data_IF_908184473033
#
_entry.id   IF_908184473033
#
_cell.length_a   1.000
_cell.length_b   1.000
_cell.length_c   1.000
_cell.angle_alpha   90.00
_cell.angle_beta   90.00
_cell.angle_gamma   90.00
#
_symmetry.space_group_name_H-M   'P 1'
#
loop_
_entity.id
_entity.type
_entity.pdbx_description
1 polymer ?
#
# COMPACT_ATOMS: atom_id res chain seq x y z
N UNK A 1 5.12 0.16 -3.31
CA UNK A 1 5.65 -1.45 -2.56
C UNK A 1 5.59 -2.53 -3.38
N UNK A 2 5.82 -3.79 -2.96
CA UNK A 2 4.96 -5.17 -3.34
C UNK A 2 4.83 -6.03 -2.63
N UNK A 3 3.97 -6.99 -2.48
CA UNK A 3 4.09 -7.86 -1.26
C UNK A 3 2.99 -8.90 -2.37
N UNK A 4 3.09 -10.56 -1.42
CA UNK A 4 2.67 -11.60 -1.82
C UNK A 4 1.05 -11.84 -2.08
N UNK A 5 0.06 -10.59 -0.88
CA UNK A 5 -1.03 -10.43 -1.07
C UNK A 5 -1.98 -9.55 -2.52
N UNK A 6 -2.86 -9.86 -2.96
CA UNK A 6 -3.74 -9.22 -3.72
C UNK A 6 -4.72 -8.10 -2.65
N UNK A 7 -4.43 -7.06 -3.29
CA UNK A 7 -5.05 -5.53 -3.16
C UNK A 7 -6.10 -5.20 -3.99
N UNK A 8 -7.63 -5.17 -3.36
CA UNK A 8 -8.35 -4.13 -3.85
C UNK A 8 -8.82 -2.81 -3.39
N UNK A 9 -9.10 -2.07 -4.82
CA UNK A 9 -9.74 -0.67 -3.75
C UNK A 9 -10.70 -0.23 -4.33
N UNK A 10 -11.85 0.35 -3.61
CA UNK A 10 -12.95 0.90 -4.63
C UNK A 10 -12.40 2.78 -3.98
N UNK A 11 -12.45 3.02 -4.95
CA UNK A 11 -13.10 5.07 -4.92
C UNK A 11 -14.15 5.29 -4.78
N UNK A 12 -14.17 6.09 -3.35
CA UNK A 12 -15.74 6.79 -2.83
C UNK A 12 -15.55 8.33 -2.83
N UNK A 13 -14.57 8.42 -2.59
CA UNK A 13 -13.89 10.22 -2.83
C UNK A 13 -12.62 10.66 -3.16
N UNK A 14 -12.75 11.38 -4.12
CA UNK A 14 -11.59 12.37 -4.75
C UNK A 14 -10.78 11.50 -5.98
N UNK A 15 -9.99 11.50 -6.99
CA UNK A 15 -9.09 10.70 -7.42
C UNK A 15 -7.97 10.69 -7.36
N UNK A 16 -7.12 9.23 -7.24
CA UNK A 16 -6.32 8.78 -7.06
C UNK A 16 -5.47 8.13 -8.31
N UNK A 17 -4.04 8.56 -8.68
CA UNK A 17 -3.56 7.98 -9.80
C UNK A 17 -2.97 6.86 -8.95
N UNK A 18 -3.03 5.48 -10.13
CA UNK A 18 -2.21 4.41 -9.22
C UNK A 18 -1.29 4.38 -10.45
N UNK A 19 -0.06 3.38 -9.91
CA UNK A 19 0.71 2.83 -10.66
C UNK A 19 0.51 1.56 -10.50
N UNK A 20 0.67 0.70 -10.95
CA UNK A 20 0.48 -1.00 -11.36
C UNK A 20 1.96 -1.47 -12.27
N UNK A 21 2.84 -2.14 -11.69
CA UNK A 21 4.00 -2.20 -12.62
C UNK A 21 4.30 -1.13 -13.43
N UNK A 22 4.04 -1.09 -14.60
CA UNK A 22 4.70 0.17 -15.76
C UNK A 22 3.58 0.63 -16.08
N UNK A 23 2.49 0.23 -15.39
CA UNK A 23 0.94 1.11 -16.25
C UNK A 23 0.96 2.04 -14.91
N UNK A 24 0.17 3.31 -15.43
CA UNK A 24 0.06 4.86 -14.68
C UNK A 24 -1.67 4.86 -15.30
N UNK A 25 -2.12 5.34 -14.24
CA UNK A 25 -3.49 5.26 -14.27
C UNK A 25 -4.34 6.36 -13.36
N UNK A 26 -5.60 6.93 -13.40
CA UNK A 26 -6.14 8.33 -12.97
C UNK A 26 -7.70 7.25 -12.95
N UNK A 27 -8.07 7.12 -11.12
CA UNK A 27 -9.31 6.43 -10.68
C UNK A 27 -9.96 7.36 -9.86
N UNK A 28 -11.08 7.87 -10.68
CA UNK A 28 -12.28 8.84 -10.12
C UNK A 28 -12.74 7.70 -9.34
N UNK A 29 -13.92 8.53 -8.88
CA UNK A 29 -14.57 7.71 -7.63
C UNK A 29 -15.78 7.22 -8.64
N UNK A 30 -15.99 6.03 -7.94
CA UNK A 30 -16.66 4.61 -8.44
C UNK A 30 -15.83 3.49 -9.29
N UNK A 31 -14.47 3.68 -9.14
CA UNK A 31 -13.54 3.12 -9.83
C UNK A 31 -13.00 1.74 -8.88
N UNK A 32 -13.15 0.65 -9.49
CA UNK A 32 -12.66 -0.35 -8.53
C UNK A 32 -10.94 -0.66 -9.22
N UNK A 33 -9.83 -0.90 -8.66
CA UNK A 33 -8.58 -1.13 -8.72
C UNK A 33 -8.49 -2.66 -8.36
N UNK A 34 -7.77 -3.01 -8.93
CA UNK A 34 -6.85 -4.64 -8.31
C UNK A 34 -5.94 -4.56 -8.36
N UNK A 35 -4.10 -5.08 -7.52
CA UNK A 35 -3.37 -4.63 -7.88
C UNK A 35 -3.06 -5.73 -7.58
N UNK A 36 -2.09 -7.17 -8.66
CA UNK A 36 -1.78 -8.46 -8.29
C UNK A 36 -0.72 -8.41 -7.33
N UNK A 37 -0.37 -9.54 -6.68
CA UNK A 37 0.28 -10.29 -5.46
C UNK A 37 1.59 -10.16 -6.65
N UNK A 38 2.97 -9.76 -5.91
CA UNK A 38 4.08 -9.19 -6.15
C UNK A 38 4.41 -8.22 -7.37
N UNK A 39 3.44 -7.49 -7.96
CA UNK A 39 3.69 -6.15 -8.67
C UNK A 39 3.81 -4.86 -7.85
N UNK A 40 4.95 -4.52 -8.07
CA UNK A 40 4.83 -3.36 -7.57
C UNK A 40 3.74 -2.33 -7.41
N UNK A 41 3.28 -1.85 -6.79
CA UNK A 41 2.37 -0.65 -6.85
C UNK A 41 2.44 0.08 -6.01
N UNK A 42 1.74 1.66 -6.05
CA UNK A 42 1.70 2.66 -5.03
C UNK A 42 0.12 3.51 -5.80
N UNK A 43 0.02 3.86 -4.98
CA UNK A 43 -1.48 5.54 -5.01
C UNK A 43 -0.99 6.64 -4.67
N UNK A 44 -1.58 7.60 -5.28
CA UNK A 44 -1.87 9.13 -4.65
C UNK A 44 -2.99 9.75 -4.69
N UNK A 45 -3.51 10.25 -4.06
CA UNK A 45 -4.61 11.37 -4.25
C UNK A 45 -4.02 12.62 -4.97
N UNK A 46 -4.64 12.56 -6.01
CA UNK A 46 -4.24 13.85 -6.90
C UNK A 46 -5.75 14.58 -7.43
N UNK A 47 -6.55 14.52 -6.27
CA UNK A 47 -7.37 15.88 -6.73
C UNK A 47 -7.28 16.49 -5.55
N UNK A 48 -7.70 17.94 -5.22
CA UNK A 48 -8.02 19.00 -4.26
C UNK A 48 -8.58 19.11 -2.81
N UNK A 49 -9.62 18.01 -2.83
CA UNK A 49 -10.44 17.45 -1.82
C UNK A 49 -9.92 15.80 -1.21
N UNK A 50 -9.73 16.00 0.07
CA UNK A 50 -9.53 14.70 0.75
C UNK A 50 -9.97 13.48 0.07
N UNK A 51 -9.32 12.33 0.25
CA UNK A 51 -9.93 11.63 -0.87
C UNK A 51 -10.53 10.43 0.00
N UNK A 52 -11.14 9.21 -0.30
CA UNK A 52 -11.64 7.98 0.67
C UNK A 52 -11.52 7.16 -0.23
N UNK A 53 -11.41 6.01 0.30
CA UNK A 53 -11.45 4.70 -0.44
C UNK A 53 -12.01 3.25 0.98
N UNK A 54 -12.06 1.77 -0.35
CA UNK A 54 -12.34 1.17 1.13
C UNK A 54 -11.20 0.38 0.07
N UNK A 55 -10.25 -0.44 1.21
CA UNK A 55 -9.03 -1.58 0.86
C UNK A 55 -9.24 -2.66 1.42
N UNK A 56 -9.59 -3.53 0.32
CA UNK A 56 -9.28 -5.13 0.72
C UNK A 56 -8.12 -5.92 0.23
N UNK A 57 -7.74 -6.32 1.19
CA UNK A 57 -6.01 -7.44 1.21
C UNK A 57 -6.70 -8.79 1.46
N UNK A 58 -6.33 -9.48 0.30
CA UNK A 58 -6.61 -10.78 0.30
C UNK A 58 -5.13 -11.87 0.23
N UNK A 59 -4.73 -12.80 0.77
CA UNK A 59 -5.38 -13.24 2.15
C UNK A 59 -5.14 -12.27 3.54
N UNK A 60 -6.00 -12.13 4.16
CA UNK A 60 -5.97 -11.29 5.70
C UNK A 60 -4.31 -11.27 6.07
N UNK A 61 -3.97 -10.66 7.38
CA UNK A 61 -3.00 -10.46 8.21
C UNK A 61 -2.07 -9.51 7.84
N UNK A 62 -2.69 -8.54 6.67
CA UNK A 62 -2.34 -7.38 6.26
C UNK A 62 -2.34 -6.09 7.73
N UNK A 63 -3.40 -6.14 8.42
CA UNK A 63 -3.74 -5.11 9.34
C UNK A 63 -2.81 -5.38 10.76
N UNK A 64 -1.87 -6.51 10.45
CA UNK A 64 -1.10 -6.56 11.68
C UNK A 64 0.30 -4.97 11.64
N UNK A 65 0.05 -4.74 9.98
CA UNK A 65 1.03 -3.62 9.89
C UNK A 65 1.48 -3.00 10.67
N UNK A 66 -0.12 -2.53 11.07
CA UNK A 66 -0.59 -1.25 11.40
C UNK A 66 -0.61 -1.06 13.33
N UNK A 67 -0.90 -2.46 13.66
CA UNK A 67 -1.04 -2.67 14.78
C UNK A 67 0.36 -2.72 15.52
N UNK A 68 1.46 -3.58 14.50
CA UNK A 68 2.71 -3.59 15.00
C UNK A 68 3.60 -2.12 15.05
N UNK A 69 3.58 -1.32 13.87
CA UNK A 69 4.05 0.18 14.01
C UNK A 69 3.43 0.83 15.75
N UNK A 70 1.88 0.77 15.82
CA UNK A 70 1.57 1.10 17.23
C UNK A 70 1.82 0.51 18.47
N UNK A 71 2.07 -0.79 18.37
CA UNK A 71 3.06 -1.01 19.30
C UNK A 71 4.25 -0.84 19.65
N UNK A 72 5.14 -0.88 18.45
CA UNK A 72 6.24 -0.63 18.49
C UNK A 72 6.90 0.83 18.78
N UNK A 73 5.66 2.21 18.31
CA UNK A 73 5.96 3.04 18.47
C UNK A 73 6.96 3.25 17.26
N UNK A 74 7.33 2.70 16.46
CA UNK A 74 8.21 2.84 15.41
C UNK A 74 7.68 4.06 14.61
N UNK A 75 8.80 5.36 14.55
CA UNK A 75 8.13 6.73 13.77
C UNK A 75 9.08 6.89 12.70
N UNK A 76 10.45 6.23 12.66
CA UNK A 76 11.32 6.44 11.73
C UNK A 76 11.17 5.31 10.41
N UNK A 77 11.64 5.68 9.30
CA UNK A 77 11.34 5.06 8.02
C UNK A 77 12.42 3.22 7.96
N UNK A 78 13.35 3.63 8.63
CA UNK A 78 14.30 2.28 8.85
C UNK A 78 13.68 1.47 10.08
N UNK A 79 12.91 1.94 10.97
CA UNK A 79 12.32 1.42 12.14
C UNK A 79 11.20 0.39 11.79
N UNK A 80 9.93 1.59 10.93
CA UNK A 80 9.15 0.77 9.70
C UNK A 80 9.05 -0.12 8.90
N UNK A 81 10.51 -0.27 8.30
CA UNK A 81 11.20 -1.00 7.65
C UNK A 81 11.11 -2.49 8.00
N UNK A 82 11.49 -2.58 9.02
CA UNK A 82 12.13 -4.03 9.52
C UNK A 82 10.55 -4.45 10.08
N UNK A 83 9.39 -4.03 10.79
CA UNK A 83 8.00 -4.47 10.77
C UNK A 83 7.40 -4.88 9.33
N UNK A 84 7.88 -4.23 7.87
CA UNK A 84 7.48 -4.62 6.69
C UNK A 84 7.96 -5.58 6.29
N UNK A 85 9.06 -5.62 6.39
CA UNK A 85 10.30 -6.75 5.77
C UNK A 85 9.38 -8.47 6.32
N UNK A 86 9.47 -7.96 7.77
CA UNK A 86 8.86 -9.45 8.21
C UNK A 86 7.89 -9.95 8.04
N UNK A 87 6.63 -8.95 7.48
CA UNK A 87 5.65 -8.99 6.82
C UNK A 87 5.20 -9.31 5.33
N UNK A 88 6.21 -9.24 4.48
CA UNK A 88 6.50 -9.30 3.37
C UNK A 88 6.39 -8.15 2.40
N UNK A 89 6.60 -7.23 2.94
CA UNK A 89 6.07 -6.12 2.27
C UNK A 89 7.71 -5.48 1.83
N UNK A 90 7.48 -5.23 0.44
CA UNK A 90 9.20 -5.30 -0.13
C UNK A 90 8.76 -3.86 -0.81
N UNK A 91 9.98 -2.70 -0.02
CA UNK A 91 9.85 -1.44 -1.11
C UNK A 91 11.17 -1.05 -0.91
N UNK A 92 11.85 0.46 -1.20
CA UNK A 92 12.65 0.67 -1.63
C UNK A 92 13.82 0.35 -0.04
N UNK A 93 12.87 0.87 1.28
CA UNK A 93 13.84 0.94 3.03
C UNK A 93 13.92 -0.70 3.19
N UNK A 94 12.92 -1.27 3.32
CA UNK A 94 13.01 -2.90 3.44
C UNK A 94 14.34 -3.30 2.37
N UNK A 95 14.41 -3.30 1.00
CA UNK A 95 15.28 -3.90 0.43
C UNK A 95 16.98 -3.22 1.03
N UNK A 96 17.24 -2.17 1.62
CA UNK A 96 17.98 -1.15 2.21
C UNK A 96 18.79 -1.94 3.42
N UNK A 97 17.75 -2.88 4.42
CA UNK A 97 18.25 -3.25 5.14
C UNK A 97 19.30 -3.83 4.91
N UNK A 98 19.97 -3.98 5.78
CA UNK A 98 21.31 -4.67 5.74
C UNK A 98 21.48 -6.38 5.82
N UNK A 99 20.81 -6.93 4.73
CA UNK A 99 20.82 -8.54 4.90
C UNK A 99 22.57 -9.73 4.70
#
# INVERSE_FOLDING_TARGET
HSHPRAEVFRVVRGIYRFRCGDEEFDAPPGTVVVLPPHVRHSWRNIGDEPGQMFAIVTPGGFEQLFLEIEASGAEMPDEIALIEDRLGIINDETLALNR
#
